data_IF_460709898513
#
_entry.id   IF_460709898513
#
_cell.length_a   1.000
_cell.length_b   1.000
_cell.length_c   1.000
_cell.angle_alpha   90.00
_cell.angle_beta   90.00
_cell.angle_gamma   90.00
#
_symmetry.space_group_name_H-M   'P 1'
#
loop_
_entity.id
_entity.type
_entity.pdbx_description
1 polymer ?
#
# COMPACT_ATOMS: atom_id res chain seq x y z
N UNK A 1 15.16 5.63 9.90
CA UNK A 1 15.50 3.55 9.09
C UNK A 1 16.19 3.70 8.06
N UNK A 2 17.47 3.93 7.43
CA UNK A 2 17.84 3.44 6.17
C UNK A 2 17.21 2.23 5.42
N UNK A 3 16.55 2.21 4.31
CA UNK A 3 16.63 1.46 3.73
C UNK A 3 17.20 0.41 2.77
N UNK A 4 18.19 1.56 2.14
CA UNK A 4 18.72 1.29 0.76
C UNK A 4 18.13 1.46 -0.64
N UNK A 5 16.41 2.27 -0.48
CA UNK A 5 15.63 2.31 -1.44
C UNK A 5 15.36 3.70 -1.36
N UNK A 6 15.85 4.63 -2.28
CA UNK A 6 15.64 5.87 -2.05
C UNK A 6 14.02 5.73 -2.27
N UNK A 7 12.54 6.42 -2.12
CA UNK A 7 11.50 6.70 -2.46
C UNK A 7 11.46 8.05 -3.13
N UNK A 8 10.30 8.19 -4.10
CA UNK A 8 10.24 8.99 -4.71
C UNK A 8 10.73 10.74 -4.18
N UNK A 9 11.50 11.42 -4.45
CA UNK A 9 11.55 12.58 -3.66
C UNK A 9 10.57 13.91 -3.81
N UNK A 10 9.12 13.39 -4.60
CA UNK A 10 7.86 14.38 -4.74
C UNK A 10 6.97 13.81 -3.78
N UNK A 11 6.79 13.23 -2.54
CA UNK A 11 5.58 12.80 -1.80
C UNK A 11 5.56 13.95 -1.20
N UNK A 12 3.67 13.57 -1.22
CA UNK A 12 2.72 15.09 -0.70
C UNK A 12 2.72 14.91 1.05
N UNK A 13 2.74 15.74 1.48
CA UNK A 13 2.23 16.17 2.94
C UNK A 13 0.98 15.43 2.73
N UNK A 14 0.85 14.96 3.95
CA UNK A 14 -0.23 13.47 4.51
C UNK A 14 -0.95 14.21 5.43
N UNK A 15 -0.85 14.99 6.38
CA UNK A 15 -1.45 15.75 7.73
C UNK A 15 -3.08 15.88 7.58
N UNK A 16 -2.85 16.51 6.44
CA UNK A 16 -4.24 16.82 5.91
C UNK A 16 -5.56 15.16 5.31
N UNK A 17 -4.67 14.30 4.84
CA UNK A 17 -5.57 13.79 4.74
C UNK A 17 -5.43 11.98 6.06
N UNK A 18 -5.11 12.56 6.97
CA UNK A 18 -5.85 11.53 8.50
C UNK A 18 -6.44 12.25 9.71
N UNK A 19 -6.83 11.48 10.09
CA UNK A 19 -8.06 11.60 11.01
C UNK A 19 -7.76 10.90 12.53
N UNK A 20 -8.47 11.17 13.36
CA UNK A 20 -8.10 10.32 14.48
C UNK A 20 -9.53 9.61 14.12
N UNK A 21 -9.01 8.41 15.25
CA UNK A 21 -9.96 7.13 15.13
C UNK A 21 -11.52 7.86 14.96
N UNK A 22 -11.73 8.86 16.09
CA UNK A 22 -13.39 9.31 16.13
C UNK A 22 -13.20 10.83 15.37
N UNK A 23 -12.60 10.84 14.65
CA UNK A 23 -12.86 11.92 13.09
C UNK A 23 -11.88 12.96 13.40
N UNK A 24 -11.49 13.47 14.89
CA UNK A 24 -10.85 14.44 14.90
C UNK A 24 -9.28 14.86 13.57
N UNK A 25 -9.22 15.92 13.38
CA UNK A 25 -8.07 16.89 12.66
C UNK A 25 -6.97 16.24 13.30
N UNK A 26 -5.79 16.76 12.45
CA UNK A 26 -4.08 16.70 13.80
C UNK A 26 -3.76 15.14 13.60
N UNK A 27 -4.62 14.43 13.27
CA UNK A 27 -3.80 13.33 14.21
C UNK A 27 -2.68 12.86 13.87
N UNK A 28 -2.22 12.54 15.12
CA UNK A 28 -0.91 11.98 15.10
C UNK A 28 -0.65 11.06 14.27
N UNK A 29 0.69 10.87 13.43
CA UNK A 29 0.90 9.65 12.84
C UNK A 29 1.78 9.01 13.66
N UNK A 30 1.18 8.25 14.42
CA UNK A 30 1.33 6.93 15.12
C UNK A 30 0.39 5.96 15.14
N UNK A 31 1.08 4.59 15.57
CA UNK A 31 0.32 3.32 15.37
C UNK A 31 -1.26 3.62 16.03
N UNK A 32 -2.13 3.31 15.63
CA UNK A 32 -3.32 2.89 16.73
C UNK A 32 -4.26 4.57 16.59
N UNK A 33 -3.25 5.35 16.29
CA UNK A 33 -4.30 6.89 16.21
C UNK A 33 -4.32 7.47 15.62
N UNK A 34 -4.34 6.91 14.66
CA UNK A 34 -5.10 7.54 13.05
C UNK A 34 -5.72 6.37 11.82
N UNK A 35 -6.48 7.09 10.78
CA UNK A 35 -7.09 6.52 10.11
C UNK A 35 -6.80 7.41 8.44
N UNK A 36 -7.08 6.73 7.82
CA UNK A 36 -6.73 7.59 6.40
C UNK A 36 -8.67 8.07 6.26
N UNK A 37 -8.41 9.97 6.11
CA UNK A 37 -9.51 10.57 5.82
C UNK A 37 -10.10 9.70 4.35
N UNK A 38 -11.71 9.85 3.94
CA UNK A 38 -12.56 9.64 2.71
C UNK A 38 -12.14 10.60 1.93
N UNK A 39 -11.55 11.70 1.97
CA UNK A 39 -11.03 12.46 1.08
C UNK A 39 -9.75 12.26 0.40
N UNK A 40 -8.97 11.39 0.72
CA UNK A 40 -7.79 10.53 0.30
C UNK A 40 -8.13 9.77 -0.81
N UNK A 41 -9.56 9.30 -0.71
CA UNK A 41 -9.87 8.20 -1.76
C UNK A 41 -11.09 8.76 -2.11
N UNK A 42 -11.13 9.79 -2.81
CA UNK A 42 -12.25 11.04 -3.97
C UNK A 42 -11.74 10.55 -5.30
N UNK A 43 -12.76 9.73 -5.82
CA UNK A 43 -12.83 9.67 -7.10
C UNK A 43 -12.04 7.98 -7.06
N UNK A 44 -12.29 7.37 -6.24
CA UNK A 44 -11.85 5.88 -5.96
C UNK A 44 -13.12 4.76 -6.16
N UNK A 45 -12.64 3.68 -6.07
CA UNK A 45 -14.38 2.42 -6.31
C UNK A 45 -13.64 1.94 -4.80
N UNK A 46 -14.22 2.05 -3.72
CA UNK A 46 -14.10 1.68 -2.19
C UNK A 46 -14.86 0.53 -1.97
N UNK A 47 -15.65 0.28 -2.86
CA UNK A 47 -16.38 -0.79 -2.50
C UNK A 47 -15.72 -2.43 -2.47
N UNK A 48 -15.82 -3.27 -1.34
CA UNK A 48 -15.47 -4.64 -1.39
C UNK A 48 -15.73 -5.31 -2.68
N UNK A 49 -14.38 -6.19 -2.91
CA UNK A 49 -14.42 -6.98 -4.66
C UNK A 49 -14.21 -8.23 -3.74
N UNK A 50 -15.69 -8.95 -4.60
CA UNK A 50 -15.80 -10.37 -4.63
C UNK A 50 -15.05 -11.32 -5.29
N UNK A 51 -14.62 -11.09 -6.37
CA UNK A 51 -14.00 -11.86 -7.93
C UNK A 51 -12.77 -11.57 -7.40
N UNK A 52 -11.48 -12.58 -8.23
CA UNK A 52 -10.39 -12.68 -8.21
C UNK A 52 -9.96 -11.62 -8.82
N UNK A 53 -9.18 -10.67 -8.71
CA UNK A 53 -8.04 -9.86 -9.69
C UNK A 53 -6.88 -10.14 -10.05
N UNK A 54 -6.47 -9.63 -10.88
CA UNK A 54 -5.21 -10.25 -11.63
C UNK A 54 -3.96 -8.55 -11.94
N UNK A 55 -2.92 -9.41 -12.04
CA UNK A 55 -2.31 -7.75 -12.28
C UNK A 55 -2.35 -6.92 -13.05
N UNK A 56 -3.23 -6.99 -14.37
CA UNK A 56 -3.65 -5.55 -14.78
C UNK A 56 -4.79 -4.78 -14.18
N UNK A 57 -5.62 -5.56 -13.09
CA UNK A 57 -6.14 -4.82 -11.91
C UNK A 57 -5.26 -3.81 -11.59
N UNK A 58 -4.62 -3.70 -10.80
CA UNK A 58 -3.75 -2.90 -10.30
C UNK A 58 -2.76 -1.95 -11.50
N UNK A 59 -2.39 -2.61 -12.46
CA UNK A 59 -1.92 -1.57 -13.29
C UNK A 59 -3.02 -0.39 -13.86
N UNK A 60 -4.62 -1.16 -14.09
CA UNK A 60 -5.61 0.04 -14.54
C UNK A 60 -5.62 0.91 -13.40
N UNK A 61 -5.65 0.53 -12.38
CA UNK A 61 -5.88 1.65 -10.92
C UNK A 61 -4.80 2.44 -10.92
N UNK A 62 -3.34 1.97 -10.75
CA UNK A 62 -2.07 2.80 -10.89
C UNK A 62 -2.03 4.09 -12.03
N UNK A 63 -2.30 3.53 -13.10
CA UNK A 63 -1.99 4.37 -14.04
C UNK A 63 -3.80 5.78 -14.19
N UNK A 64 -4.85 5.28 -13.52
CA UNK A 64 -5.93 5.84 -13.21
C UNK A 64 -5.67 6.95 -12.23
N UNK A 65 -4.77 6.53 -11.42
CA UNK A 65 -3.99 7.71 -10.40
C UNK A 65 -2.68 8.72 -10.74
N UNK A 66 -2.60 8.62 -12.22
CA UNK A 66 -1.12 9.44 -12.99
C UNK A 66 0.01 8.15 -12.27
N UNK A 67 -0.02 7.41 -12.33
CA UNK A 67 1.60 6.86 -12.17
C UNK A 67 2.05 6.43 -13.52
N UNK A 68 1.18 7.31 -14.42
CA UNK A 68 2.47 6.60 -16.00
C UNK A 68 2.03 5.08 -16.36
N UNK A 69 2.84 4.82 -17.32
CA UNK A 69 2.47 3.33 -17.72
C UNK A 69 3.36 3.16 -16.90
N UNK A 70 3.46 2.43 -15.66
CA UNK A 70 3.72 1.00 -14.89
C UNK A 70 3.13 -0.11 -15.41
N UNK A 71 4.05 -1.31 -15.87
CA UNK A 71 3.73 -2.11 -16.45
C UNK A 71 4.56 -3.33 -15.46
N UNK A 72 3.61 -4.73 -15.14
CA UNK A 72 3.67 -5.67 -14.50
C UNK A 72 4.90 -6.52 -14.74
N UNK A 73 6.14 -6.70 -14.26
CA UNK A 73 7.09 -7.36 -14.98
C UNK A 73 6.96 -8.61 -14.30
N UNK A 74 6.24 -9.92 -14.47
CA UNK A 74 6.56 -11.27 -14.11
C UNK A 74 7.84 -11.96 -14.04
N UNK A 75 8.06 -12.11 -12.50
CA UNK A 75 8.87 -12.48 -11.79
C UNK A 75 9.47 -13.90 -11.58
N UNK A 76 8.34 -14.58 -11.42
CA UNK A 76 8.21 -16.43 -11.27
C UNK A 76 6.65 -16.13 -11.47
N UNK A 77 5.98 -17.45 -11.57
CA UNK A 77 4.72 -18.45 -11.74
C UNK A 77 3.59 -17.24 -11.30
N UNK A 78 3.84 -16.88 -9.85
CA UNK A 78 2.42 -16.00 -9.40
C UNK A 78 2.91 -14.39 -8.70
N UNK A 79 4.14 -14.53 -9.08
CA UNK A 79 5.09 -13.19 -8.32
C UNK A 79 5.31 -11.82 -9.51
N UNK A 80 4.75 -10.96 -9.05
CA UNK A 80 5.28 -9.71 -10.11
C UNK A 80 5.97 -8.36 -9.80
N UNK A 81 6.70 -7.71 -10.34
CA UNK A 81 7.19 -7.03 -9.92
C UNK A 81 6.79 -5.42 -10.42
N UNK A 82 6.07 -4.32 -9.93
CA UNK A 82 5.92 -2.52 -10.55
C UNK A 82 7.00 -1.88 -9.92
N UNK A 83 7.61 -1.59 -11.21
CA UNK A 83 8.65 -0.49 -10.79
C UNK A 83 8.33 0.95 -11.03
N UNK A 84 8.66 1.43 -9.61
CA UNK A 84 7.94 3.11 -9.67
C UNK A 84 9.34 3.57 -9.83
N UNK A 85 9.85 4.55 -10.46
CA UNK A 85 10.87 5.49 -10.57
C UNK A 85 10.73 6.67 -9.23
N UNK A 86 12.33 7.10 -9.40
CA UNK A 86 12.99 7.44 -8.37
C UNK A 86 13.74 8.72 -8.90
N UNK A 87 13.99 10.07 -7.98
CA UNK A 87 15.03 10.84 -8.87
C UNK A 87 16.32 10.78 -9.38
N UNK A 88 16.85 9.28 -8.67
CA UNK A 88 18.53 9.12 -8.76
C UNK A 88 18.61 7.80 -10.04
N UNK A 89 17.05 7.72 -10.71
CA UNK A 89 17.12 6.17 -11.26
C UNK A 89 16.92 5.28 -10.43
N UNK A 90 17.09 5.07 -9.35
CA UNK A 90 16.83 3.84 -8.75
C UNK A 90 14.83 3.69 -8.87
N UNK A 91 14.36 2.69 -8.35
CA UNK A 91 13.10 2.52 -8.25
C UNK A 91 12.61 1.95 -7.02
N UNK A 92 11.35 2.19 -6.90
CA UNK A 92 10.74 1.85 -5.66
C UNK A 92 10.25 0.62 -6.40
N UNK A 93 10.56 -1.10 -6.01
CA UNK A 93 10.00 -1.76 -6.44
C UNK A 93 8.48 -2.96 -5.51
N UNK A 94 7.10 -2.53 -5.85
CA UNK A 94 6.24 -3.23 -5.20
C UNK A 94 6.43 -4.79 -5.95
N UNK A 95 6.23 -5.34 -5.09
CA UNK A 95 6.16 -7.30 -5.29
C UNK A 95 4.59 -7.19 -5.00
N UNK A 96 3.84 -8.11 -6.15
CA UNK A 96 3.10 -8.24 -6.04
C UNK A 96 2.77 -9.78 -6.49
N UNK A 97 1.83 -10.42 -4.97
CA UNK A 97 1.79 -12.06 -5.36
C UNK A 97 0.47 -11.93 -5.95
N UNK A 98 -0.07 -12.63 -6.78
CA UNK A 98 -1.43 -13.35 -6.95
C UNK A 98 -1.49 -14.65 -6.51
N UNK A 99 -2.54 -14.75 -5.44
CA UNK A 99 -3.47 -16.05 -4.94
C UNK A 99 -3.94 -16.62 -4.87
N UNK A 100 -4.97 -17.35 -4.16
CA UNK A 100 -5.69 -18.69 -4.98
C UNK A 100 -7.02 -17.69 -4.23
N UNK A 101 -7.11 -17.06 -3.15
CA UNK A 101 -8.21 -16.06 -2.52
C UNK A 101 -7.59 -15.34 -1.46
N UNK A 102 -8.90 -14.75 -1.22
CA UNK A 102 -8.35 -13.42 -0.01
C UNK A 102 -7.42 -13.54 1.91
N UNK A 103 -8.22 -14.82 1.85
CA UNK A 103 -7.44 -15.40 3.19
C UNK A 103 -5.87 -15.76 3.05
N UNK A 104 -5.79 -16.37 1.71
CA UNK A 104 -4.06 -16.05 1.06
C UNK A 104 -3.39 -15.89 1.33
N UNK A 105 -4.35 -14.13 0.36
CA UNK A 105 -3.27 -13.00 0.17
C UNK A 105 -3.17 -12.08 1.77
N UNK A 106 -4.29 -12.50 2.01
CA UNK A 106 -4.27 -11.59 3.68
C UNK A 106 -2.62 -12.39 4.71
N UNK A 107 -2.39 -13.72 4.42
CA UNK A 107 -1.41 -14.90 5.28
C UNK A 107 0.07 -14.16 4.50
N UNK A 108 -0.04 -14.23 3.55
CA UNK A 108 0.82 -13.75 2.51
C UNK A 108 1.94 -12.62 3.04
N UNK A 109 0.66 -11.41 3.12
CA UNK A 109 0.75 -10.07 2.96
C UNK A 109 1.20 -9.80 4.97
N UNK A 110 0.71 -10.21 5.50
CA UNK A 110 1.60 -10.66 6.89
C UNK A 110 2.42 -11.49 7.55
N UNK A 111 2.38 -12.36 6.87
CA UNK A 111 4.03 -12.95 7.34
C UNK A 111 4.80 -12.77 6.80
N UNK A 112 4.74 -11.95 5.71
CA UNK A 112 5.56 -11.07 4.65
C UNK A 112 6.24 -10.35 5.39
N UNK A 113 5.28 -9.11 5.84
CA UNK A 113 5.83 -8.15 6.62
C UNK A 113 6.19 -8.32 7.65
N UNK A 114 5.93 -9.09 8.28
CA UNK A 114 6.38 -9.33 9.92
C UNK A 114 7.81 -10.31 9.63
N UNK A 115 8.16 -11.34 8.18
CA UNK A 115 9.12 -11.55 8.20
C UNK A 115 10.91 -10.72 7.98
N UNK A 116 9.99 -9.46 6.99
CA UNK A 116 10.94 -8.88 7.01
C UNK A 116 11.00 -7.70 8.06
N UNK A 117 10.42 -7.54 9.08
CA UNK A 117 10.24 -6.48 10.25
C UNK A 117 10.01 -5.26 9.88
N UNK A 118 10.73 -4.39 10.95
CA UNK A 118 9.82 -3.40 10.56
C UNK A 118 10.17 -1.90 9.99
N UNK A 119 9.55 -1.32 9.19
CA UNK A 119 9.46 -0.53 8.02
C UNK A 119 8.85 -1.12 6.65
N UNK A 120 8.55 -2.53 7.27
CA UNK A 120 7.77 -3.17 5.66
C UNK A 120 6.27 -3.17 5.53
N UNK A 121 6.06 -2.75 4.62
CA UNK A 121 4.31 -2.14 4.48
C UNK A 121 3.83 -2.99 3.16
N UNK A 122 2.78 -2.93 3.00
CA UNK A 122 2.23 -3.53 1.48
C UNK A 122 0.39 -3.25 1.72
N UNK A 123 -0.05 -3.37 0.38
CA UNK A 123 -1.55 -3.33 0.90
C UNK A 123 -1.92 -4.88 -0.26
N UNK A 124 -3.29 -5.02 0.35
CA UNK A 124 -4.48 -6.42 -0.32
C UNK A 124 -5.71 -5.67 -0.64
N UNK A 125 -5.69 -6.59 -2.15
CA UNK A 125 -7.25 -6.27 -2.23
C UNK A 125 -7.28 -7.64 -3.14
N UNK A 126 -8.31 -8.13 -2.88
CA UNK A 126 -8.99 -9.66 -3.05
C UNK A 126 -7.86 -10.67 -2.70
N UNK A 127 -7.89 -11.79 -3.90
CA UNK A 127 -6.28 -12.19 -3.78
C UNK A 127 -5.29 -11.85 -4.36
N UNK A 128 -5.18 -10.56 -4.43
CA UNK A 128 -3.92 -10.08 -4.86
C UNK A 128 -2.96 -9.28 -3.17
N UNK A 129 -1.88 -9.68 -2.95
CA UNK A 129 -1.02 -9.20 -1.84
C UNK A 129 0.24 -8.47 -2.33
N UNK A 130 0.02 -6.78 -2.00
CA UNK A 130 1.31 -6.65 -2.57
C UNK A 130 2.51 -6.12 -1.45
N UNK A 131 3.50 -6.13 -1.31
CA UNK A 131 4.48 -5.91 -1.01
C UNK A 131 5.27 -4.49 -0.71
N UNK A 132 5.80 -3.81 -0.54
CA UNK A 132 6.44 -2.80 -1.02
C UNK A 132 7.98 -3.13 -0.10
N UNK A 133 9.06 -1.91 -0.40
CA UNK A 133 10.49 -2.13 0.73
C UNK A 133 10.15 -1.23 1.76
N UNK A 134 11.22 -1.81 2.16
CA UNK A 134 11.33 -0.82 3.79
C UNK A 134 11.33 0.76 3.49
N UNK A 135 10.55 1.37 4.78
CA UNK A 135 10.50 3.28 4.32
C UNK A 135 10.26 3.32 6.10
N UNK A 136 9.89 4.67 6.10
CA UNK A 136 9.67 5.15 7.66
C UNK A 136 7.96 5.34 7.46
N UNK A 137 7.65 4.95 8.05
CA UNK A 137 6.13 5.13 8.40
C UNK A 137 5.18 6.56 7.92
N UNK A 138 6.06 7.79 7.50
CA UNK A 138 5.38 8.62 6.63
C UNK A 138 5.95 8.47 5.72
N UNK A 139 6.99 8.25 4.99
CA UNK A 139 7.35 7.78 3.51
C UNK A 139 5.87 6.81 2.97
N UNK A 140 6.10 5.77 3.88
CA UNK A 140 5.29 4.63 3.55
C UNK A 140 3.99 5.31 3.21
N UNK A 141 3.39 5.93 3.84
CA UNK A 141 1.89 6.71 3.89
C UNK A 141 2.08 7.61 2.56
N UNK A 142 3.17 8.39 2.89
CA UNK A 142 2.71 9.64 1.32
C UNK A 142 2.97 8.78 0.44
N UNK A 143 3.80 7.93 -0.24
CA UNK A 143 3.80 7.07 -1.53
C UNK A 143 2.51 6.37 -1.62
N UNK A 144 2.08 5.54 -0.26
CA UNK A 144 0.36 5.02 -0.66
C UNK A 144 -0.14 5.67 -0.41
N UNK A 145 -0.67 7.36 -0.26
CA UNK A 145 -1.36 8.23 -0.76
C UNK A 145 -1.42 8.79 -2.21
N UNK A 146 -0.07 9.14 -2.36
CA UNK A 146 0.13 9.51 -4.00
C UNK A 146 -0.09 8.59 -4.96
N UNK A 147 -0.55 7.19 -4.35
CA UNK A 147 -1.01 6.43 -5.98
C UNK A 147 -2.02 6.30 -5.11
N UNK A 148 -3.07 6.30 -3.89
CA UNK A 148 -4.33 6.22 -3.21
C UNK A 148 -4.00 4.56 -3.17
N UNK A 149 -2.98 3.61 -2.82
CA UNK A 149 -3.10 2.40 -2.66
C UNK A 149 -3.60 2.13 -1.51
N UNK A 150 -3.65 3.07 -0.32
CA UNK A 150 -4.94 3.26 0.95
C UNK A 150 -5.99 3.26 0.27
N UNK A 151 -6.48 3.44 -0.55
CA UNK A 151 -7.82 3.05 -1.33
C UNK A 151 -8.43 1.98 -1.97
N UNK A 152 -7.09 1.69 -2.92
CA UNK A 152 -6.88 0.60 -2.96
C UNK A 152 -7.25 -0.65 -2.29
N UNK A 153 -6.95 -0.95 -1.42
CA UNK A 153 -7.17 -2.58 -0.40
C UNK A 153 -6.11 -2.33 0.77
N UNK A 154 -6.28 -3.37 1.60
CA UNK A 154 -6.10 -2.67 3.11
C UNK A 154 -4.57 -2.51 3.33
N UNK A 155 -4.31 -1.38 3.92
CA UNK A 155 -2.88 -0.70 4.03
C UNK A 155 -2.15 -2.10 6.02
N UNK A 156 -1.11 -2.19 5.36
CA UNK A 156 -0.53 -2.63 6.70
C UNK A 156 0.74 -2.64 6.48
N UNK A 157 1.27 -2.06 7.87
CA UNK A 157 2.88 -1.73 8.15
C UNK A 157 3.44 -2.50 9.56
N UNK A 158 4.35 -3.21 8.74
CA UNK A 158 5.53 -3.51 10.18
C UNK A 158 5.63 -2.64 11.22
N UNK A 159 5.28 -2.31 12.63
CA UNK A 159 6.09 -1.75 13.45
C UNK A 159 7.03 -2.51 14.06
N UNK A 160 7.75 -2.43 15.61
CA UNK A 160 8.65 -3.20 16.41
C UNK A 160 8.27 -4.31 16.39
N UNK A 161 7.43 -4.56 16.48
CA UNK A 161 7.12 -6.03 17.11
C UNK A 161 5.93 -6.78 16.47
N UNK A 162 5.07 -5.80 15.98
CA UNK A 162 3.63 -6.34 15.29
C UNK A 162 3.32 -5.66 14.10
N UNK A 163 2.55 -6.17 13.57
CA UNK A 163 1.78 -5.59 12.04
C UNK A 163 0.32 -4.88 12.05
N UNK A 164 0.47 -3.76 12.28
CA UNK A 164 -0.64 -2.55 12.13
C UNK A 164 -1.59 -2.33 11.07
N UNK A 165 -2.85 -2.77 10.80
CA UNK A 165 -3.59 -2.25 9.86
C UNK A 165 -4.48 -1.15 10.07
N UNK A 166 -3.96 -0.15 9.11
CA UNK A 166 -4.74 0.80 9.02
C UNK A 166 -5.42 1.29 8.43
N UNK A 167 -6.44 1.61 9.29
CA UNK A 167 -8.27 1.89 9.00
C UNK A 167 -8.34 2.87 7.87
N UNK A 168 -9.00 2.18 6.30
CA UNK A 168 -9.04 3.34 5.17
C UNK A 168 -10.61 2.89 4.20
N UNK A 169 -10.89 3.75 3.97
CA UNK A 169 -12.27 3.77 3.47
C UNK A 169 -12.44 2.43 2.53
N UNK A 170 -11.43 1.63 2.28
CA UNK A 170 -12.05 0.29 1.74
C UNK A 170 -11.84 -0.69 2.89
N UNK A 171 -12.77 -1.64 2.84
CA UNK A 171 -12.75 -2.26 4.02
C UNK A 171 -13.19 -3.85 3.20
N UNK A 172 -12.45 -5.24 3.39
CA UNK A 172 -13.41 -6.24 3.19
C UNK A 172 -14.13 -7.08 3.91
N UNK A 173 -15.05 -7.55 3.26
CA UNK A 173 -16.37 -8.43 4.57
C UNK A 173 -16.06 -9.92 4.79
#
# INVERSE_FOLDING_TARGET
>A
IDAGVEYPGDLPEIDRFLLTPENGREAPLAFGEFKVSPEACQGVDTHPVTQKLAPDDLTRFLSAQGAGSIAPKQARSNLYWFDFPSSDKSFVRLRLAVLEDSERATKDLHDAVLQHGPGWWGVRRSNLAVLAPKASLREAMAFAIKYKLVCWGVFTYAGNDDAYVVPGPYAEL
#
